data_IF_143570021380
#
_entry.id   IF_143570021380
#
_cell.length_a   1.000
_cell.length_b   1.000
_cell.length_c   1.000
_cell.angle_alpha   90.00
_cell.angle_beta   90.00
_cell.angle_gamma   90.00
#
_symmetry.space_group_name_H-M   'P 1'
#
loop_
_entity.id
_entity.type
_entity.pdbx_description
1 polymer ?
#
# COMPACT_ATOMS: atom_id res chain seq x y z
N UNK A 1 -11.58 -17.88 5.99
CA UNK A 1 -11.04 -17.03 5.88
C UNK A 1 -10.30 -16.28 7.03
N UNK A 2 -9.03 -16.21 7.10
CA UNK A 2 -8.60 -15.54 8.19
C UNK A 2 -8.75 -14.03 7.78
N UNK A 3 -9.38 -13.02 8.60
CA UNK A 3 -9.70 -11.75 8.09
C UNK A 3 -8.10 -11.06 8.47
N UNK A 4 -7.77 -10.17 7.29
CA UNK A 4 -6.96 -9.25 7.44
C UNK A 4 -7.04 -8.16 8.38
N UNK A 5 -6.20 -7.29 9.04
CA UNK A 5 -6.18 -6.17 9.40
C UNK A 5 -6.54 -4.66 8.86
N UNK A 6 -7.21 -3.80 9.14
CA UNK A 6 -7.04 -2.68 8.64
C UNK A 6 -5.70 -1.57 8.93
N UNK A 7 -5.29 -0.90 7.92
CA UNK A 7 -4.17 0.04 8.42
C UNK A 7 -5.15 0.58 9.50
N UNK A 8 -4.28 0.90 10.73
CA UNK A 8 -4.57 1.80 11.69
C UNK A 8 -3.68 3.08 11.52
N UNK A 9 -3.70 4.59 12.15
CA UNK A 9 -3.55 5.68 12.51
C UNK A 9 -1.73 5.14 12.84
N UNK A 10 -1.56 4.36 13.25
CA UNK A 10 0.19 4.16 14.36
C UNK A 10 -0.01 3.62 13.02
N UNK A 11 -0.13 2.64 11.94
CA UNK A 11 0.66 2.04 11.15
C UNK A 11 0.83 2.58 9.81
N UNK A 12 0.16 3.46 9.33
CA UNK A 12 0.01 4.36 8.79
C UNK A 12 1.25 5.49 8.95
N UNK A 13 1.43 5.84 9.66
CA UNK A 13 2.55 6.73 10.15
C UNK A 13 4.05 5.88 10.57
N UNK A 14 4.08 4.66 10.62
CA UNK A 14 4.99 3.62 10.41
C UNK A 14 5.55 3.09 8.89
N UNK A 15 4.62 3.34 8.39
CA UNK A 15 4.48 3.23 6.89
C UNK A 15 5.00 4.41 5.87
N UNK A 16 4.38 5.74 6.58
CA UNK A 16 5.09 7.17 6.29
C UNK A 16 6.40 7.43 6.42
N UNK A 17 6.83 7.05 7.67
CA UNK A 17 8.36 7.08 7.92
C UNK A 17 9.24 6.33 7.31
N UNK A 18 8.83 5.15 6.76
CA UNK A 18 9.84 4.27 5.75
C UNK A 18 9.78 5.37 4.12
N UNK A 19 8.68 5.60 3.65
CA UNK A 19 8.74 5.63 2.21
C UNK A 19 9.13 7.76 2.67
N UNK A 20 8.76 8.19 3.75
CA UNK A 20 8.49 9.63 3.58
C UNK A 20 7.13 10.24 3.12
N UNK A 21 6.84 11.45 3.54
CA UNK A 21 5.93 12.03 3.11
C UNK A 21 5.29 12.00 2.06
N UNK A 22 6.54 12.80 1.29
CA UNK A 22 6.10 12.37 -0.50
C UNK A 22 5.61 11.29 -1.31
N UNK A 23 6.12 10.21 -0.78
CA UNK A 23 5.83 8.99 -1.22
C UNK A 23 4.71 7.58 -0.70
N UNK A 24 4.11 8.56 0.37
CA UNK A 24 2.80 7.94 0.85
C UNK A 24 1.97 8.78 0.70
N UNK A 25 0.65 7.60 0.33
CA UNK A 25 -0.73 8.24 0.01
C UNK A 25 -2.00 7.18 0.67
N UNK A 26 -3.05 8.10 1.27
CA UNK A 26 -3.41 7.63 2.06
C UNK A 26 -5.03 8.36 1.67
N UNK A 27 -6.33 7.60 1.70
CA UNK A 27 -7.95 8.36 1.98
C UNK A 27 -7.48 8.80 0.27
N UNK A 28 -7.64 9.90 0.25
CA UNK A 28 -8.50 10.81 -0.85
C UNK A 28 -6.90 11.11 -1.11
N UNK A 29 -5.94 11.50 -0.84
CA UNK A 29 -4.19 11.55 -2.10
C UNK A 29 -3.91 10.00 -2.27
N UNK A 30 -4.86 8.93 -2.71
CA UNK A 30 -4.29 7.35 -3.80
C UNK A 30 -5.25 8.26 -4.77
N UNK A 31 -4.01 8.21 -6.18
CA UNK A 31 -4.26 8.50 -7.40
C UNK A 31 -5.33 7.34 -8.08
N UNK A 32 -6.53 7.51 -8.69
CA UNK A 32 -7.20 6.58 -8.97
C UNK A 32 -6.44 5.20 -10.24
N UNK A 33 -5.80 5.74 -10.53
CA UNK A 33 -4.93 5.09 -11.31
C UNK A 33 -3.87 3.90 -10.62
N UNK A 34 -4.20 4.15 -9.26
CA UNK A 34 -4.21 2.76 -8.14
C UNK A 34 -5.15 1.83 -7.61
N UNK A 35 -6.66 2.26 -8.80
CA UNK A 35 -7.57 1.01 -8.16
C UNK A 35 -7.91 0.40 -9.26
N UNK A 36 -6.96 0.03 -10.10
CA UNK A 36 -7.17 -1.25 -11.28
C UNK A 36 -5.88 -0.83 -12.05
N UNK A 37 -5.79 -2.53 -13.02
CA UNK A 37 -4.87 -2.58 -14.04
C UNK A 37 -6.04 -2.13 -15.29
N UNK A 38 -5.19 -2.60 -16.62
CA UNK A 38 -5.65 -2.56 -18.07
C UNK A 38 -6.71 -3.67 -17.72
N UNK A 39 -7.26 -4.29 -16.92
CA UNK A 39 -8.40 -5.09 -16.95
C UNK A 39 -9.78 -5.06 -16.48
N UNK A 40 -10.71 -4.13 -17.17
CA UNK A 40 -11.62 -3.81 -16.82
C UNK A 40 -12.79 -4.63 -16.18
N UNK A 41 -12.67 -6.32 -16.66
CA UNK A 41 -13.84 -7.05 -15.99
C UNK A 41 -14.11 -6.76 -14.06
N UNK A 42 -12.81 -6.46 -13.80
CA UNK A 42 -12.93 -6.67 -11.90
C UNK A 42 -13.29 -5.62 -11.60
N UNK A 43 -13.46 -4.54 -12.16
CA UNK A 43 -13.69 -2.60 -11.36
C UNK A 43 -12.79 -2.12 -10.76
N UNK A 44 -13.04 -1.30 -9.98
CA UNK A 44 -12.06 -0.24 -9.43
C UNK A 44 -11.91 -0.57 -7.39
N UNK A 45 -11.03 -0.98 -7.28
CA UNK A 45 -10.80 -0.97 -5.85
C UNK A 45 -9.66 -0.71 -5.31
N UNK A 46 -10.05 1.00 -4.47
CA UNK A 46 -8.83 1.80 -3.63
C UNK A 46 -8.18 0.82 -2.75
N UNK A 47 -6.68 0.77 -2.62
CA UNK A 47 -6.42 0.30 -1.47
C UNK A 47 -6.07 1.13 -0.13
N UNK A 48 -6.03 0.80 0.78
CA UNK A 48 -6.28 1.85 2.18
C UNK A 48 -4.99 2.47 1.81
N UNK A 49 -3.51 2.19 2.08
CA UNK A 49 -2.55 2.82 1.45
C UNK A 49 -1.40 2.93 0.75
N UNK A 50 -0.85 3.54 -0.34
CA UNK A 50 0.03 3.51 -1.27
C UNK A 50 1.71 3.78 -1.16
N UNK A 51 2.68 2.86 -1.14
CA UNK A 51 3.64 3.18 -0.49
C UNK A 51 5.22 3.06 -1.76
N UNK A 52 4.89 3.91 -2.48
CA UNK A 52 6.30 4.15 -3.68
C UNK A 52 7.75 4.05 -3.36
N UNK A 53 8.36 2.69 -2.92
CA UNK A 53 9.75 2.30 -2.39
C UNK A 53 9.77 2.64 -3.51
N UNK A 54 11.90 3.09 -3.22
CA UNK A 54 13.44 3.37 -3.70
C UNK A 54 13.77 2.56 -3.82
N UNK A 55 14.25 1.53 -2.68
CA UNK A 55 14.82 1.28 -2.61
C UNK A 55 14.95 -0.11 -1.61
N UNK A 56 15.45 -1.86 -1.72
CA UNK A 56 15.18 -2.78 -0.93
C UNK A 56 15.07 -2.99 0.48
N UNK A 57 15.50 -1.87 1.18
CA UNK A 57 15.29 -1.45 2.30
C UNK A 57 14.33 -0.90 2.46
N UNK A 58 13.51 -0.09 1.91
CA UNK A 58 12.21 0.35 2.16
C UNK A 58 10.88 -0.65 1.98
N UNK A 59 11.17 -2.14 0.88
CA UNK A 59 11.04 -2.68 0.51
C UNK A 59 10.77 -3.65 1.80
N UNK A 60 11.64 -4.45 2.44
CA UNK A 60 11.90 -4.74 3.32
C UNK A 60 11.42 -4.54 4.65
N UNK A 61 11.17 -2.94 4.89
CA UNK A 61 10.61 -2.69 5.85
C UNK A 61 9.22 -2.31 6.40
N UNK A 62 8.57 -1.68 5.11
CA UNK A 62 7.58 -2.34 4.17
C UNK A 62 6.86 -3.75 4.56
N UNK A 63 7.11 -4.57 4.00
CA UNK A 63 6.75 -6.18 4.33
C UNK A 63 7.08 -6.68 5.70
N UNK A 64 7.94 -5.98 6.42
CA UNK A 64 8.09 -6.60 7.94
C UNK A 64 6.58 -5.93 8.31
N UNK A 65 6.66 -4.23 8.64
CA UNK A 65 5.52 -3.76 9.04
C UNK A 65 4.08 -4.51 9.16
N UNK A 66 3.64 -4.81 7.88
CA UNK A 66 2.82 -5.43 7.15
C UNK A 66 2.62 -6.73 7.97
N UNK A 67 3.53 -7.43 7.91
CA UNK A 67 3.86 -9.18 8.14
C UNK A 67 3.01 -9.26 10.20
N UNK A 68 4.10 -8.36 10.34
CA UNK A 68 3.50 -8.19 11.54
C UNK A 68 2.44 -7.87 12.18
N UNK A 69 1.34 -6.91 11.57
CA UNK A 69 0.17 -6.30 11.46
C UNK A 69 -0.89 -7.40 10.96
N UNK A 70 -0.70 -8.09 10.03
CA UNK A 70 -1.09 -8.87 9.06
C UNK A 70 -2.05 -7.85 7.99
N UNK A 71 -1.45 -7.47 7.55
CA UNK A 71 -1.90 -6.38 6.64
C UNK A 71 -1.37 -6.75 5.37
N UNK A 72 -2.10 -7.50 4.33
CA UNK A 72 -2.75 -7.65 3.28
C UNK A 72 -1.14 -6.42 1.98
N UNK A 73 -0.71 -7.30 1.31
CA UNK A 73 0.43 -6.27 0.30
C UNK A 73 0.01 -6.75 -1.43
N UNK A 74 -0.61 -5.81 -1.83
CA UNK A 74 -0.23 -6.00 -3.32
C UNK A 74 0.78 -5.40 -3.87
N UNK A 75 2.22 -5.87 -4.30
CA UNK A 75 3.05 -5.41 -4.95
C UNK A 75 2.17 -5.03 -6.97
N UNK A 76 2.96 -3.81 -7.14
CA UNK A 76 2.32 -3.19 -8.59
C UNK A 76 3.66 -2.85 -8.87
N UNK A 77 3.77 -2.80 -10.33
CA UNK A 77 4.48 -1.99 -10.85
C UNK A 77 3.91 -0.90 -11.91
N UNK A 78 3.94 -1.14 -13.23
CA UNK A 78 3.39 -0.35 -14.15
C UNK A 78 1.91 0.16 -14.54
N UNK A 79 1.34 -1.18 -13.50
CA UNK A 79 -0.21 -1.23 -13.78
C UNK A 79 -0.99 -1.44 -15.02
N UNK A 80 -0.14 -2.05 -16.37
CA UNK A 80 -0.98 -2.63 -17.01
C UNK A 80 -1.38 -3.93 -17.36
#
# INVERSE_FOLDING_TARGET
MTAYHKITPEIAEQLKAVVGEKRFFMGDGISPDYTHDEMPIYGKFSPEAVCEAESTEEVSAIMKICAANKIPVTPRGAGT
#
